data_IF_311888510695
#
_entry.id   IF_311888510695
#
_cell.length_a   1.000
_cell.length_b   1.000
_cell.length_c   1.000
_cell.angle_alpha   90.00
_cell.angle_beta   90.00
_cell.angle_gamma   90.00
#
_symmetry.space_group_name_H-M   'P 1'
#
loop_
_entity.id
_entity.type
_entity.pdbx_description
1 polymer ?
#
# COMPACT_ATOMS: atom_id res chain seq x y z
N UNK A 1 3.64 -12.26 -10.33
CA UNK A 1 3.61 -11.34 -9.10
C UNK A 1 1.94 -11.06 -8.62
N UNK A 2 2.09 -10.24 -7.16
CA UNK A 2 1.03 -10.67 -6.58
C UNK A 2 0.24 -8.87 -6.54
N UNK A 3 -0.41 -8.63 -6.80
CA UNK A 3 -0.96 -7.30 -6.88
C UNK A 3 -1.04 -7.00 -5.33
N UNK A 4 -0.57 -5.30 -4.96
CA UNK A 4 -0.91 -4.83 -3.72
C UNK A 4 -2.67 -4.50 -3.24
N UNK A 5 -3.46 -4.94 -3.69
CA UNK A 5 -4.91 -4.95 -3.34
C UNK A 5 -5.23 -5.85 -2.26
N UNK A 6 -4.46 -7.22 -2.55
CA UNK A 6 -4.95 -8.11 -0.91
C UNK A 6 -3.95 -7.03 0.07
N UNK A 7 -2.70 -6.84 0.05
CA UNK A 7 -2.23 -6.51 1.34
C UNK A 7 -2.94 -5.07 1.76
N UNK A 8 -3.32 -4.12 0.75
CA UNK A 8 -4.24 -3.21 1.11
C UNK A 8 -5.67 -3.76 2.00
N UNK A 9 -5.82 -3.98 1.90
CA UNK A 9 -7.45 -4.43 2.05
C UNK A 9 -6.98 -5.22 3.21
N UNK A 10 -6.09 -5.86 3.30
CA UNK A 10 -5.73 -6.93 4.97
C UNK A 10 -5.36 -5.82 6.00
N UNK A 11 -4.49 -4.57 5.51
CA UNK A 11 -3.95 -3.02 5.91
C UNK A 11 -5.02 -2.74 6.87
N UNK A 12 -6.29 -2.41 6.07
CA UNK A 12 -7.40 -1.54 6.37
C UNK A 12 -8.57 -2.52 7.35
N UNK A 13 -8.36 -3.54 7.02
CA UNK A 13 -9.64 -4.45 7.88
C UNK A 13 -8.29 -4.66 9.26
N UNK A 14 -7.28 -4.29 9.45
CA UNK A 14 -6.72 -4.50 10.96
C UNK A 14 -6.65 -3.42 11.25
N UNK A 15 -6.63 -2.17 10.84
CA UNK A 15 -6.47 -0.71 11.24
C UNK A 15 -8.09 -0.78 11.47
N UNK A 16 -8.86 -1.31 11.30
CA UNK A 16 -10.47 -1.05 11.20
C UNK A 16 -10.57 0.78 10.42
N UNK A 17 -9.66 0.92 9.14
CA UNK A 17 -9.76 1.88 8.71
C UNK A 17 -10.31 1.73 7.25
N UNK A 18 -11.27 2.61 6.67
CA UNK A 18 -11.49 2.55 5.39
C UNK A 18 -10.24 2.45 3.88
N UNK A 19 -10.19 1.79 3.33
CA UNK A 19 -9.07 1.93 2.12
C UNK A 19 -8.50 3.23 1.59
N UNK A 20 -10.08 3.78 1.46
CA UNK A 20 -9.66 5.30 0.85
C UNK A 20 -9.60 6.01 1.55
N UNK A 21 -9.28 6.17 3.05
CA UNK A 21 -8.49 7.13 3.98
C UNK A 21 -6.96 6.64 4.10
N UNK A 22 -6.62 6.02 3.80
CA UNK A 22 -5.32 5.28 3.34
C UNK A 22 -4.63 5.67 2.23
N UNK A 23 -3.28 5.69 2.29
CA UNK A 23 -2.60 6.58 1.26
C UNK A 23 -1.45 5.61 1.22
N UNK A 24 -0.86 4.91 0.57
CA UNK A 24 0.32 3.21 0.39
C UNK A 24 1.32 4.41 -0.31
N UNK A 25 2.66 4.62 0.16
CA UNK A 25 3.65 5.22 -0.80
C UNK A 25 4.70 4.37 -0.72
N UNK A 26 5.70 4.39 -1.32
CA UNK A 26 6.84 3.75 -1.46
C UNK A 26 7.67 4.93 -2.15
N UNK A 27 9.23 4.98 -2.08
CA UNK A 27 9.91 5.92 -2.31
C UNK A 27 9.63 6.86 -2.14
N UNK A 28 8.55 7.76 -1.85
CA UNK A 28 7.69 8.76 -2.04
C UNK A 28 6.97 8.95 -3.18
N UNK A 29 6.45 8.04 -4.06
CA UNK A 29 5.64 7.78 -4.88
C UNK A 29 4.25 6.76 -4.56
N UNK A 30 3.34 6.87 -4.70
CA UNK A 30 1.49 6.67 -4.39
C UNK A 30 2.05 5.40 -5.03
N UNK A 31 1.52 4.29 -4.44
CA UNK A 31 1.40 2.80 -4.72
C UNK A 31 0.08 2.74 -5.14
N UNK A 32 -0.69 2.22 -6.30
CA UNK A 32 -1.70 1.45 -6.53
C UNK A 32 -2.19 0.34 -6.18
N UNK A 33 -3.40 0.08 -5.96
CA UNK A 33 -3.78 -1.63 -5.85
C UNK A 33 -3.59 -2.55 -6.65
N UNK A 34 -3.27 -1.76 -8.30
CA UNK A 34 -2.74 -2.66 -9.36
C UNK A 34 -1.25 -2.71 -9.63
N UNK A 35 -0.53 -2.08 -8.37
CA UNK A 35 0.84 -2.07 -8.92
C UNK A 35 1.53 -3.67 -8.01
N UNK A 36 2.48 -3.73 -8.63
CA UNK A 36 3.24 -4.90 -7.78
C UNK A 36 4.35 -4.60 -7.28
N UNK A 37 4.88 -5.67 -6.46
CA UNK A 37 6.19 -5.08 -6.36
C UNK A 37 7.21 -5.48 -7.06
N UNK A 38 7.06 -6.23 -8.16
CA UNK A 38 7.84 -6.11 -9.38
C UNK A 38 7.90 -4.90 -10.18
N UNK A 39 6.62 -4.35 -10.26
CA UNK A 39 6.32 -3.21 -11.60
C UNK A 39 6.88 -2.07 -10.31
N UNK A 40 7.31 -1.95 -8.94
CA UNK A 40 8.33 -0.64 -8.39
C UNK A 40 9.44 -0.92 -8.14
N UNK A 41 10.31 -2.14 -8.73
CA UNK A 41 11.23 -2.44 -8.39
C UNK A 41 11.93 -2.90 -6.92
N UNK A 42 10.81 -3.30 -6.23
CA UNK A 42 10.62 -3.12 -4.64
C UNK A 42 11.71 -4.65 -4.11
N UNK A 43 12.67 -4.55 -3.62
CA UNK A 43 13.36 -5.67 -2.63
C UNK A 43 13.24 -6.16 -1.25
N UNK A 44 13.79 -7.30 -1.33
CA UNK A 44 13.50 -7.62 0.26
C UNK A 44 13.64 -6.88 1.22
N UNK A 45 12.74 -6.48 2.48
CA UNK A 45 13.25 -5.73 3.49
C UNK A 45 12.74 -4.30 2.33
N UNK A 46 12.00 -3.41 1.50
CA UNK A 46 11.49 -2.39 1.22
C UNK A 46 10.67 -1.89 2.08
N UNK A 47 10.23 -0.70 3.15
CA UNK A 47 9.02 -0.73 3.58
C UNK A 47 8.03 0.37 2.56
N UNK A 48 6.53 0.04 2.86
CA UNK A 48 5.79 0.84 2.18
C UNK A 48 5.27 1.80 3.55
N UNK A 49 5.39 3.20 3.23
CA UNK A 49 4.81 4.32 4.13
C UNK A 49 3.75 4.20 4.25
N UNK A 50 2.28 4.05 5.31
CA UNK A 50 1.17 4.32 5.02
C UNK A 50 1.20 5.92 5.96
N UNK A 51 0.19 6.53 5.14
CA UNK A 51 -0.37 7.65 5.22
C UNK A 51 -2.13 7.62 5.52
N UNK A 52 -2.41 8.28 6.91
CA UNK A 52 -4.38 8.32 7.06
C UNK A 52 -4.19 9.63 6.60
N UNK A 53 -5.43 9.77 5.56
CA UNK A 53 -5.78 11.11 5.27
C UNK A 53 -7.24 11.02 6.28
N UNK A 54 -6.96 12.12 7.49
CA UNK A 54 -7.81 12.76 7.97
C UNK A 54 -8.90 13.43 7.60
N UNK A 55 -9.87 13.07 7.40
CA UNK A 55 -11.21 14.04 6.74
C UNK A 55 -11.03 15.33 7.68
#
# INVERSE_FOLDING_TARGET
DDKFERLFNMYADKTKLELQSLVFSFDGDKISPADTPASLEMEDDDLIEVHVKKR
#
